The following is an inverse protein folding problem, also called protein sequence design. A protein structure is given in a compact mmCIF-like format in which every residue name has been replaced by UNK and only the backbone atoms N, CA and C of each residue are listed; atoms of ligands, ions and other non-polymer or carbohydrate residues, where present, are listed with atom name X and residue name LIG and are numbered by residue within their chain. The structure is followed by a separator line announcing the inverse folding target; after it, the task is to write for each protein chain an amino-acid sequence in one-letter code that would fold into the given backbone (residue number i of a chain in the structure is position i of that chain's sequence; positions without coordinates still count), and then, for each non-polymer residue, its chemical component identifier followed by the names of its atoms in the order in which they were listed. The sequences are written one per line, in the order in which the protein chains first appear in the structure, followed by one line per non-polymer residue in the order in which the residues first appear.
data_IF_950698581932
#
_entry.id   IF_950698581932
#
_cell.length_a   1.000
_cell.length_b   1.000
_cell.length_c   1.000
_cell.angle_alpha   90.00
_cell.angle_beta   90.00
_cell.angle_gamma   90.00
#
_symmetry.space_group_name_H-M   'P 1'
#
loop_
_entity.id
_entity.type
_entity.pdbx_description
1 polymer ?
#
# COMPACT_ATOMS: atom_id res chain seq x y z
N UNK A 1 -3.72 26.04 -10.14
CA UNK A 1 -4.00 26.70 -9.23
C UNK A 1 -4.40 28.23 -10.18
N UNK A 2 -5.62 29.17 -9.20
CA UNK A 2 -5.84 30.44 -10.03
C UNK A 2 -5.25 31.18 -9.59
N UNK A 3 -4.92 32.55 -9.91
CA UNK A 3 -4.16 33.97 -9.75
C UNK A 3 -4.70 34.94 -8.73
N UNK A 4 -6.08 34.19 -8.41
CA UNK A 4 -6.57 34.62 -6.81
C UNK A 4 -6.18 34.18 -5.34
N UNK A 5 -6.34 32.20 -5.99
CA UNK A 5 -5.99 31.46 -4.98
C UNK A 5 -4.31 31.75 -4.52
N UNK A 6 -2.95 32.39 -6.14
CA UNK A 6 -1.88 32.47 -5.48
C UNK A 6 -1.81 33.79 -4.47
N UNK A 7 -2.79 34.92 -5.14
CA UNK A 7 -2.58 36.46 -4.38
C UNK A 7 -2.78 35.90 -2.47
N UNK A 8 -3.79 35.29 -2.55
CA UNK A 8 -4.48 35.20 -1.17
C UNK A 8 -3.69 34.10 -0.35
N UNK A 9 -2.54 33.40 -0.80
CA UNK A 9 -1.70 32.32 -0.31
C UNK A 9 -0.67 33.12 0.01
N UNK A 10 -0.27 34.14 -0.99
CA UNK A 10 0.99 35.02 -0.68
C UNK A 10 0.55 36.07 0.45
N UNK A 11 -0.54 36.49 0.33
CA UNK A 11 -1.12 37.48 1.66
C UNK A 11 -1.02 36.77 3.04
N UNK A 12 -1.27 35.43 3.01
CA UNK A 12 -1.46 34.74 4.69
C UNK A 12 0.03 34.38 4.66
N UNK A 13 0.77 34.13 4.02
CA UNK A 13 2.51 33.84 4.62
C UNK A 13 2.75 34.98 5.11
N UNK A 14 2.81 36.23 4.48
CA UNK A 14 3.42 37.29 5.07
C UNK A 14 2.69 38.38 6.10
N UNK A 15 1.17 37.61 5.90
CA UNK A 15 0.49 38.19 7.72
C UNK A 15 0.30 37.18 8.91
N UNK A 16 0.96 36.38 8.22
CA UNK A 16 1.06 35.21 9.73
C UNK A 16 2.15 35.53 10.28
N UNK A 17 3.28 36.25 10.19
CA UNK A 17 4.44 36.62 10.82
C UNK A 17 4.13 38.04 11.93
N UNK A 18 3.05 38.80 11.37
CA UNK A 18 2.52 39.84 12.14
C UNK A 18 1.94 39.48 12.95
N UNK A 19 0.98 38.55 13.56
CA UNK A 19 -0.01 38.18 13.91
C UNK A 19 0.92 37.85 15.81
N UNK A 20 0.14 38.35 16.44
CA UNK A 20 0.86 38.22 18.16
C UNK A 20 0.36 36.67 18.45
N UNK A 21 1.15 36.13 19.36
CA UNK A 21 0.75 34.58 19.91
C UNK A 21 -0.15 34.95 20.71
N UNK A 22 -0.48 36.01 21.17
CA UNK A 22 -1.97 36.19 22.12
C UNK A 22 -3.22 36.07 21.04
N UNK A 23 -3.04 36.51 20.07
CA UNK A 23 -4.24 36.85 19.25
C UNK A 23 -4.42 35.36 18.01
N UNK A 24 -3.24 33.95 18.13
CA UNK A 24 -3.47 32.85 17.67
C UNK A 24 -4.52 31.92 17.95
N UNK A 25 -5.05 31.57 17.61
CA UNK A 25 -5.94 30.33 18.07
C UNK A 25 -5.09 28.97 18.29
N UNK A 26 -5.81 28.63 19.69
CA UNK A 26 -4.87 26.99 19.55
C UNK A 26 -6.15 26.46 19.87
N UNK A 27 -6.06 24.97 19.25
CA UNK A 27 -7.44 24.10 19.25
C UNK A 27 -6.59 22.48 19.54
N UNK A 28 -6.67 21.88 20.70
CA UNK A 28 -5.87 21.06 21.37
C UNK A 28 -7.13 19.54 20.86
N UNK A 29 -8.23 19.80 20.81
CA UNK A 29 -8.97 18.63 20.29
C UNK A 29 -8.85 18.70 19.06
N UNK A 30 -8.66 18.96 18.28
CA UNK A 30 -8.52 19.28 16.92
C UNK A 30 -7.34 18.56 16.62
N UNK A 31 -5.85 18.95 17.03
CA UNK A 31 -4.37 18.72 17.07
C UNK A 31 -4.62 17.39 17.73
N UNK A 32 -5.37 16.63 18.55
CA UNK A 32 -5.40 15.36 18.51
C UNK A 32 -5.81 14.30 17.75
N UNK A 33 -6.87 14.82 17.25
CA UNK A 33 -7.65 14.46 16.13
C UNK A 33 -6.89 14.12 14.62
N UNK A 34 -6.41 15.05 14.73
CA UNK A 34 -5.52 15.26 13.30
C UNK A 34 -4.27 14.37 13.28
N UNK A 35 -3.47 14.69 14.59
CA UNK A 35 -2.41 13.43 14.58
C UNK A 35 -3.15 12.01 14.65
N UNK A 36 -3.97 11.89 15.14
CA UNK A 36 -4.87 10.23 14.68
C UNK A 36 -4.65 10.02 13.42
N UNK A 37 -5.28 10.74 12.60
CA UNK A 37 -5.71 10.79 11.45
C UNK A 37 -4.65 10.73 10.58
N UNK A 38 -3.42 11.25 10.88
CA UNK A 38 -2.35 11.01 10.39
C UNK A 38 -1.76 10.14 10.22
N UNK A 39 -1.64 9.64 11.22
CA UNK A 39 -1.46 7.74 11.98
C UNK A 39 -2.18 7.12 11.01
N UNK A 40 -3.72 6.96 11.04
CA UNK A 40 -4.54 6.25 9.90
C UNK A 40 -3.68 6.23 8.60
N UNK A 41 -4.13 7.80 7.53
CA UNK A 41 -3.46 7.71 6.57
C UNK A 41 -2.36 7.50 6.07
N UNK A 42 -1.05 7.30 6.79
CA UNK A 42 0.14 6.94 6.63
C UNK A 42 -0.03 5.05 6.59
N UNK A 43 -1.02 4.53 7.76
CA UNK A 43 -1.27 3.05 7.54
C UNK A 43 -1.91 2.82 6.26
N UNK A 44 -3.08 3.32 5.89
CA UNK A 44 -3.99 3.07 4.42
C UNK A 44 -2.98 3.08 3.45
N UNK A 45 -2.47 4.54 3.18
CA UNK A 45 -1.25 4.55 2.31
C UNK A 45 -0.60 3.37 1.97
N UNK A 46 -0.04 3.16 2.97
CA UNK A 46 1.22 1.61 3.32
C UNK A 46 0.69 0.51 2.42
N UNK A 47 -0.45 0.37 3.53
CA UNK A 47 -1.44 -0.87 3.10
C UNK A 47 -1.77 -1.00 1.80
N UNK A 48 -2.19 0.06 1.34
CA UNK A 48 -2.63 0.01 -0.30
C UNK A 48 -1.42 -0.02 -1.48
N UNK A 49 0.02 0.02 -0.79
CA UNK A 49 0.85 -0.42 -1.92
C UNK A 49 1.49 -1.59 -1.40
N UNK A 50 1.33 -1.88 -0.24
CA UNK A 50 1.59 -3.86 0.29
C UNK A 50 0.59 -4.45 -0.48
N UNK A 51 -1.01 -4.43 -0.48
CA UNK A 51 -1.57 -5.36 -1.14
C UNK A 51 -1.37 -5.51 -2.68
N UNK A 52 -1.11 -4.19 -3.26
CA UNK A 52 -0.68 -4.25 -4.69
C UNK A 52 0.71 -4.93 -5.00
N UNK A 53 1.72 -4.83 -4.21
CA UNK A 53 2.39 -5.28 -4.00
C UNK A 53 3.01 -6.74 -4.02
N UNK A 54 1.99 -7.37 -3.19
CA UNK A 54 1.62 -8.87 -2.86
C UNK A 54 1.24 -9.31 -4.44
N UNK A 55 0.13 -8.98 -4.94
CA UNK A 55 -0.68 -9.16 -6.26
C UNK A 55 0.42 -8.97 -7.52
N UNK A 56 1.19 -8.25 -7.57
CA UNK A 56 2.41 -8.27 -8.46
C UNK A 56 3.90 -9.25 -8.34
N UNK A 57 3.37 -9.25 -6.92
CA UNK A 57 4.82 -10.57 -7.05
C UNK A 57 4.37 -11.70 -6.82
N UNK A 58 2.99 -11.85 -6.43
CA UNK A 58 1.99 -13.57 -7.04
C UNK A 58 2.21 -12.96 -8.25
N UNK A 59 1.79 -12.79 -9.38
CA UNK A 59 2.26 -12.94 -10.58
C UNK A 59 3.74 -13.29 -11.19
N UNK A 60 4.78 -12.55 -10.44
CA UNK A 60 6.18 -12.17 -10.59
C UNK A 60 6.49 -14.00 -10.49
N UNK A 61 5.93 -14.32 -9.02
CA UNK A 61 6.58 -15.67 -8.55
C UNK A 61 6.43 -16.94 -10.01
N UNK A 62 4.70 -16.81 -10.10
CA UNK A 62 4.28 -17.75 -11.12
C UNK A 62 4.72 -17.79 -12.18
N UNK A 63 4.77 -16.58 -12.59
CA UNK A 63 5.33 -16.09 -14.26
C UNK A 63 7.08 -17.10 -14.16
N UNK A 64 7.93 -16.42 -12.98
CA UNK A 64 8.93 -17.09 -13.15
C UNK A 64 9.09 -18.55 -12.91
N UNK A 65 8.07 -19.38 -12.17
CA UNK A 65 8.07 -20.86 -12.10
C UNK A 65 7.94 -21.81 -13.76
N UNK A 66 6.94 -20.37 -14.50
CA UNK A 66 6.74 -21.53 -15.88
C UNK A 66 7.87 -21.04 -16.67
N UNK A 67 8.45 -20.26 -16.37
CA UNK A 67 9.87 -20.16 -17.39
C UNK A 67 10.88 -21.56 -16.80
N UNK A 68 11.19 -21.32 -15.73
CA UNK A 68 12.11 -22.11 -14.98
C UNK A 68 11.33 -23.63 -15.75
N UNK A 69 10.15 -23.98 -15.69
CA UNK A 69 9.49 -25.21 -16.35
C UNK A 69 10.16 -25.16 -17.52
N UNK A 70 9.65 -24.04 -18.21
CA UNK A 70 10.18 -24.59 -19.99
C UNK A 70 11.52 -24.66 -20.41
N UNK A 71 12.62 -23.68 -19.75
CA UNK A 71 13.92 -23.90 -19.61
C UNK A 71 14.20 -25.88 -19.21
N UNK A 72 13.50 -26.28 -18.17
CA UNK A 72 13.55 -27.61 -17.52
C UNK A 72 12.84 -28.42 -18.59
N UNK A 73 11.95 -28.04 -19.36
CA UNK A 73 11.42 -29.85 -20.37
C UNK A 73 12.14 -29.28 -21.64
N UNK A 74 12.75 -28.47 -22.13
CA UNK A 74 13.59 -28.17 -23.12
C UNK A 74 14.85 -28.70 -22.72
N UNK A 75 15.52 -28.72 -21.86
CA UNK A 75 17.08 -29.32 -21.46
C UNK A 75 16.75 -30.73 -21.60
N UNK A 76 15.49 -31.31 -21.02
CA UNK A 76 15.23 -32.99 -20.94
C UNK A 76 14.64 -33.55 -22.08
N UNK A 77 14.24 -32.72 -22.70
CA UNK A 77 13.91 -33.09 -24.11
C UNK A 77 14.92 -33.71 -25.15
N UNK A 78 16.11 -32.47 -24.78
CA UNK A 78 17.50 -33.56 -25.99
C UNK A 78 18.03 -34.41 -25.08
N UNK A 79 18.02 -35.19 -23.86
CA UNK A 79 18.71 -36.33 -23.76
C UNK A 79 17.37 -37.37 -24.03
N UNK A 80 16.53 -37.02 -24.40
CA UNK A 80 15.50 -38.27 -25.11
C UNK A 80 15.49 -38.52 -25.97
N UNK A 81 17.25 -38.62 -27.27
CA UNK A 81 17.62 -39.19 -28.47
C UNK A 81 18.47 -40.60 -27.74
N UNK A 82 18.38 -41.41 -26.40
CA UNK A 82 19.13 -42.21 -26.15
C UNK A 82 18.25 -43.60 -25.91
N UNK A 83 18.52 -44.73 -26.29
CA UNK A 83 17.73 -45.78 -25.69
C UNK A 83 17.05 -45.79 -24.32
N UNK A 84 16.07 -45.74 -24.07
CA UNK A 84 15.01 -46.30 -22.44
C UNK A 84 15.14 -45.23 -21.34
N UNK A 85 15.06 -44.30 -21.74
CA UNK A 85 14.22 -43.20 -20.71
C UNK A 85 13.04 -42.37 -20.96
N UNK A 86 11.94 -42.94 -20.82
CA UNK A 86 10.84 -42.47 -20.57
C UNK A 86 10.63 -41.95 -18.93
N UNK A 87 11.65 -40.47 -19.14
CA UNK A 87 11.16 -39.64 -18.01
C UNK A 87 10.53 -38.39 -18.01
N UNK A 88 9.35 -38.31 -18.49
CA UNK A 88 8.70 -37.43 -18.94
C UNK A 88 8.58 -35.84 -17.78
N UNK A 89 9.07 -36.59 -16.66
CA UNK A 89 9.11 -35.21 -15.49
C UNK A 89 9.08 -33.71 -15.84
N UNK A 90 9.57 -33.45 -16.63
CA UNK A 90 10.08 -31.95 -17.28
C UNK A 90 8.63 -31.64 -17.66
N UNK A 91 8.53 -32.31 -18.57
CA UNK A 91 7.00 -32.26 -19.48
C UNK A 91 5.65 -32.01 -18.19
N UNK A 92 5.93 -33.10 -17.24
CA UNK A 92 4.43 -33.06 -16.46
C UNK A 92 4.55 -31.58 -15.71
N UNK A 93 5.58 -31.29 -15.00
CA UNK A 93 5.96 -30.29 -14.07
C UNK A 93 5.70 -28.89 -15.01
N UNK A 94 6.20 -28.62 -16.31
CA UNK A 94 5.46 -27.45 -17.08
C UNK A 94 4.18 -27.58 -17.11
N UNK A 95 3.10 -28.46 -17.69
CA UNK A 95 1.89 -29.13 -17.32
C UNK A 95 1.57 -28.24 -15.90
N UNK A 96 1.55 -28.60 -14.98
CA UNK A 96 1.49 -28.34 -13.56
C UNK A 96 1.63 -27.21 -13.35
N UNK A 97 2.73 -26.30 -13.47
CA UNK A 97 2.64 -25.00 -12.99
C UNK A 97 2.09 -23.88 -14.49
N UNK A 98 2.08 -24.22 -15.46
CA UNK A 98 1.38 -23.57 -16.32
C UNK A 98 -0.61 -23.46 -16.10
N UNK A 99 -0.47 -24.64 -15.34
CA UNK A 99 -1.92 -24.50 -15.13
C UNK A 99 -1.87 -24.23 -13.70
N UNK A 100 -1.20 -24.13 -12.80
CA UNK A 100 -1.52 -23.22 -11.67
C UNK A 100 -0.94 -21.75 -11.74
N UNK A 101 -0.35 -21.26 -12.95
CA UNK A 101 -0.51 -19.65 -13.13
C UNK A 101 -1.40 -19.11 -14.20
N UNK A 102 -2.33 -20.22 -14.95
CA UNK A 102 -3.36 -19.96 -15.87
C UNK A 102 -4.62 -20.23 -15.24
N UNK A 103 -4.74 -21.18 -14.28
CA UNK A 103 -5.91 -21.65 -13.40
C UNK A 103 -6.15 -20.98 -12.58
N UNK A 104 -5.24 -20.76 -11.28
CA UNK A 104 -5.38 -20.45 -10.20
C UNK A 104 -5.05 -18.94 -10.02
N UNK A 105 -3.67 -18.11 -10.63
CA UNK A 105 -3.17 -17.05 -10.77
C UNK A 105 -3.98 -15.94 -11.22
N UNK A 106 -4.62 -16.67 -12.60
CA UNK A 106 -5.65 -15.28 -13.24
C UNK A 106 -7.05 -15.59 -12.92
N UNK A 107 -7.36 -16.50 -12.33
CA UNK A 107 -8.55 -16.91 -11.44
C UNK A 107 -8.64 -15.70 -10.32
N UNK A 108 -7.49 -15.92 -9.04
CA UNK A 108 -7.46 -15.19 -8.10
C UNK A 108 -7.40 -13.33 -8.57
N UNK A 109 -7.50 -12.92 -9.06
CA UNK A 109 -6.69 -11.89 -10.16
C UNK A 109 -7.58 -10.68 -9.74
N UNK A 110 -9.09 -11.51 -10.45
CA UNK A 110 -9.60 -10.78 -10.39
C UNK A 110 -10.84 -10.09 -8.98
N UNK A 111 -11.07 -11.39 -7.98
CA UNK A 111 -11.40 -11.87 -6.67
C UNK A 111 -10.66 -10.79 -5.64
N UNK A 112 -9.13 -10.23 -6.02
CA UNK A 112 -8.31 -10.19 -5.12
C UNK A 112 -8.60 -8.47 -5.34
N UNK A 113 -8.75 -8.04 -6.21
CA UNK A 113 -8.88 -6.39 -7.58
C UNK A 113 -10.20 -6.24 -6.69
N UNK A 114 -10.84 -6.88 -6.58
CA UNK A 114 -12.63 -6.09 -6.64
C UNK A 114 -12.31 -6.41 -4.65
N UNK A 115 -11.97 -6.93 -4.38
CA UNK A 115 -12.16 -7.56 -2.93
C UNK A 115 -11.19 -6.98 -1.93
N UNK A 116 -10.06 -6.97 -2.69
CA UNK A 116 -8.75 -6.33 -1.40
C UNK A 116 -8.41 -4.94 -2.16
N UNK A 117 -7.94 -5.05 -3.29
CA UNK A 117 -7.28 -3.96 -3.84
C UNK A 117 -7.94 -2.92 -4.21
N UNK A 118 -9.18 -2.62 -4.71
CA UNK A 118 -9.73 -1.98 -4.99
C UNK A 118 -10.62 -0.81 -3.81
N UNK A 119 -11.25 -1.44 -2.59
CA UNK A 119 -11.59 -0.77 -1.22
C UNK A 119 -10.59 -0.14 -0.81
N UNK A 120 -9.37 -0.73 -0.94
CA UNK A 120 -8.25 -0.15 0.33
C UNK A 120 -7.93 1.38 -0.54
N UNK A 121 -7.95 0.86 -2.39
CA UNK A 121 -7.65 2.30 -2.64
C UNK A 121 -8.92 3.23 -2.51
N UNK A 122 -9.40 2.78 -2.94
CA UNK A 122 -10.79 3.85 -2.73
C UNK A 122 -10.94 4.70 -1.19
N UNK A 123 -10.61 3.78 0.31
CA UNK A 123 -9.82 4.37 1.50
C UNK A 123 -8.98 5.09 1.10
N UNK A 124 -7.92 4.86 0.85
CA UNK A 124 -6.83 5.46 0.65
C UNK A 124 -7.10 6.55 -0.29
N UNK A 125 -8.12 7.10 -1.22
CA UNK A 125 -8.32 8.11 -1.71
C UNK A 125 -9.27 8.97 -1.01
N UNK A 126 -9.96 8.86 0.10
CA UNK A 126 -10.57 9.28 1.11
C UNK A 126 -9.63 10.97 1.28
N UNK A 127 -8.21 10.35 1.66
CA UNK A 127 -7.42 10.22 2.53
C UNK A 127 -7.02 12.08 1.58
N UNK A 128 -7.18 12.14 0.99
CA UNK A 128 -7.31 12.98 -0.30
C UNK A 128 -7.72 14.33 -0.14
N UNK A 129 -9.35 13.90 -0.11
CA UNK A 129 -10.14 14.77 0.54
C UNK A 129 -10.59 15.61 1.50
N UNK A 130 -10.07 14.51 2.51
CA UNK A 130 -9.84 15.00 4.08
C UNK A 130 -8.76 16.05 4.41
N UNK A 131 -7.03 15.79 3.79
CA UNK A 131 -6.36 16.65 3.63
C UNK A 131 -6.45 18.31 2.92
N UNK A 132 -7.45 18.34 1.92
CA UNK A 132 -7.73 19.12 1.29
C UNK A 132 -9.07 20.47 1.99
N UNK A 133 -10.12 19.55 2.94
CA UNK A 133 -10.78 19.89 4.43
C UNK A 133 -9.52 19.98 4.75
N UNK A 134 -8.59 19.57 6.09
CA UNK A 134 -8.10 20.52 7.03
C UNK A 134 -7.35 21.82 6.31
N UNK A 135 -6.31 21.33 5.26
CA UNK A 135 -5.97 22.64 4.46
C UNK A 135 -6.90 24.07 4.73
N UNK A 136 -7.58 23.70 4.34
CA UNK A 136 -8.67 24.70 4.28
C UNK A 136 -9.23 25.26 5.40
N UNK A 137 -9.09 24.17 6.79
CA UNK A 137 -9.46 25.01 7.83
C UNK A 137 -8.38 25.62 8.49
N UNK A 138 -7.09 25.01 8.15
CA UNK A 138 -6.14 25.67 8.45
C UNK A 138 -5.84 27.43 7.58
N UNK A 139 -6.31 27.16 6.94
CA UNK A 139 -6.33 29.08 5.69
C UNK A 139 -7.28 29.76 6.93
N UNK A 140 -8.65 28.92 6.75
CA UNK A 140 -9.43 29.99 7.82
C UNK A 140 -9.26 30.20 9.16
N UNK A 141 -8.67 29.23 9.69
CA UNK A 141 -8.01 30.07 11.09
C UNK A 141 -6.98 31.09 10.91
N UNK A 142 -6.01 30.86 10.03
CA UNK A 142 -5.01 32.10 9.65
C UNK A 142 -6.16 33.27 9.46
N UNK A 143 -6.79 33.32 8.10
CA UNK A 143 -8.11 34.57 8.01
C UNK A 143 -8.54 35.18 9.77
N UNK A 144 -8.97 34.14 9.81
CA UNK A 144 -9.96 34.62 11.64
C UNK A 144 -9.33 35.10 12.83
N UNK A 145 -7.34 34.91 12.17
CA UNK A 145 -6.82 35.22 13.29
C UNK A 145 -6.36 36.53 13.54
N UNK A 146 -6.11 37.02 11.82
CA UNK A 146 -5.87 37.96 11.14
C UNK A 146 -7.06 38.84 11.45
N UNK A 147 -8.45 38.90 11.35
CA UNK A 147 -9.22 39.78 10.98
C UNK A 147 -9.49 40.19 13.14
N UNK A 148 -8.76 39.11 14.26
CA UNK A 148 -8.82 39.09 15.70
C UNK A 148 -8.02 40.53 15.50
N UNK A 149 -6.17 39.71 15.14
CA UNK A 149 -5.72 41.19 15.30
C UNK A 149 -5.68 42.33 14.57
N UNK A 150 -6.69 42.40 13.55
CA UNK A 150 -6.94 44.14 13.25
C UNK A 150 -7.96 44.61 13.35
N UNK A 151 -8.88 43.95 14.44
CA UNK A 151 -10.15 44.26 15.42
C UNK A 151 -9.35 44.44 16.67
N UNK A 152 -8.34 44.14 17.70
CA UNK A 152 -7.44 44.75 18.79
C UNK A 152 -6.72 46.14 17.95
N UNK A 153 -5.86 45.64 17.11
CA UNK A 153 -5.33 46.98 16.99
C UNK A 153 -6.10 48.48 16.35
N UNK A 154 -7.19 48.25 15.97
CA UNK A 154 -8.19 49.03 16.23
C UNK A 154 -9.02 49.39 17.63
N UNK A 155 -9.12 49.08 18.59
CA UNK A 155 -9.56 48.82 19.93
C UNK A 155 -8.23 49.76 20.30
N UNK A 156 -7.28 49.08 20.22
CA UNK A 156 -6.07 49.95 20.58
C UNK A 156 -5.44 51.35 20.48
N UNK A 157 -5.72 51.29 19.74
CA UNK A 157 -5.48 52.88 18.49
C UNK A 157 -7.09 52.71 18.03
N UNK A 158 -7.91 54.04 18.31
CA UNK A 158 -9.40 54.34 17.37
C UNK A 158 -9.17 54.75 16.36
N UNK A 159 -10.00 54.59 15.45
CA UNK A 159 -9.79 55.51 13.89
C UNK A 159 -10.30 56.39 14.00
N UNK A 160 -10.33 57.40 13.10
CA UNK A 160 -10.93 59.12 12.87
C UNK A 160 -12.38 58.30 12.42
N UNK A 161 -12.43 57.42 11.58
CA UNK A 161 -13.50 57.09 10.66
C UNK A 161 -14.65 56.16 11.86
N UNK A 162 -15.09 57.04 12.55
CA UNK A 162 -16.30 55.70 13.48
C UNK A 162 -17.02 54.38 12.75
N UNK A 163 -16.80 54.51 11.37
CA UNK A 163 -17.91 53.47 10.78
C UNK A 163 -16.09 52.11 10.62
N UNK A 164 -15.58 52.49 10.48
CA UNK A 164 -14.20 50.95 10.70
C UNK A 164 -14.47 49.96 11.50
N UNK A 165 -14.17 51.03 12.52
CA UNK A 165 -14.58 48.97 13.84
C UNK A 165 -15.65 48.47 13.28
N UNK A 166 -16.76 48.54 13.70
CA UNK A 166 -18.27 48.23 13.06
C UNK A 166 -17.86 47.75 12.10
N UNK A 167 -17.44 47.83 11.01
CA UNK A 167 -17.29 47.09 9.76
C UNK A 167 -16.26 45.81 9.79
N UNK A 168 -15.25 46.38 10.50
CA UNK A 168 -13.92 45.07 10.63
C UNK A 168 -14.49 43.97 11.92
N UNK A 169 -15.15 44.48 12.45
CA UNK A 169 -16.11 43.51 13.72
C UNK A 169 -17.01 42.44 12.61
N UNK A 170 -17.41 43.28 11.69
CA UNK A 170 -18.77 42.24 10.99
C UNK A 170 -17.52 41.15 10.03
N UNK A 171 -16.59 41.69 9.75
CA UNK A 171 -15.49 40.89 9.07
C UNK A 171 -14.83 39.48 9.77
N UNK A 172 -14.48 40.11 10.90
CA UNK A 172 -14.29 39.13 12.49
C UNK A 172 -15.21 38.03 12.33
N UNK A 173 -16.45 38.37 12.20
CA UNK A 173 -17.86 37.60 12.82
C UNK A 173 -17.50 36.56 11.33
N UNK A 174 -17.79 37.11 10.54
CA UNK A 174 -17.54 36.12 9.18
C UNK A 174 -16.76 35.04 8.83
N UNK A 175 -15.33 35.76 9.40
CA UNK A 175 -14.40 34.89 9.39
C UNK A 175 -14.32 33.77 10.60
N UNK A 176 -15.21 34.36 11.59
CA UNK A 176 -15.26 32.93 12.56
C UNK A 176 -16.14 32.09 12.51
N UNK A 177 -17.34 32.20 11.97
CA UNK A 177 -18.06 31.55 11.31
C UNK A 177 -17.75 30.60 10.44
N UNK A 178 -16.95 30.96 9.75
CA UNK A 178 -16.33 30.06 8.27
C UNK A 178 -15.58 29.07 8.97
N UNK A 179 -14.65 29.86 9.65
CA UNK A 179 -13.60 28.83 10.52
C UNK A 179 -14.07 27.93 11.63
N UNK A 180 -15.24 28.24 12.32
CA UNK A 180 -15.69 27.07 12.98
C UNK A 180 -16.72 26.68 12.58
N UNK A 181 -17.53 26.36 11.31
CA UNK A 181 -18.10 25.51 10.50
C UNK A 181 -16.95 24.55 10.00
N UNK A 182 -15.89 24.57 9.60
CA UNK A 182 -15.01 23.24 9.22
C UNK A 182 -14.18 22.89 10.18
N UNK A 183 -14.20 23.91 11.60
CA UNK A 183 -13.52 23.12 12.65
C UNK A 183 -14.30 21.87 13.32
N UNK A 184 -15.77 22.62 13.39
CA UNK A 184 -16.41 21.56 14.57
C UNK A 184 -16.82 20.32 13.67
N UNK A 185 -16.97 20.51 12.01
CA UNK A 185 -17.27 19.61 11.09
C UNK A 185 -16.40 18.07 11.10
N UNK A 186 -14.70 18.80 11.40
CA UNK A 186 -13.81 17.92 11.38
C UNK A 186 -13.46 17.28 12.66
N UNK A 187 -13.73 18.05 13.37
CA UNK A 187 -13.73 17.17 15.08
C UNK A 187 -14.96 16.55 15.19
N UNK A 188 -15.86 16.57 14.62
CA UNK A 188 -16.93 15.44 14.33
C UNK A 188 -16.68 14.43 13.15
N UNK A 189 -16.23 14.53 12.68
CA UNK A 189 -15.91 13.51 11.43
C UNK A 189 -15.02 12.47 11.26
N UNK A 190 -13.30 13.52 11.76
CA UNK A 190 -12.55 12.71 12.14
C UNK A 190 -12.05 11.27 12.93
N UNK A 191 -12.90 11.60 13.95
CA UNK A 191 -12.92 10.34 15.11
C UNK A 191 -13.76 9.52 14.23
N UNK A 192 -15.45 9.88 13.82
CA UNK A 192 -16.29 8.48 12.96
C UNK A 192 -15.31 8.07 11.54
N UNK A 193 -14.64 8.64 10.78
CA UNK A 193 -13.50 7.99 10.26
C UNK A 193 -12.62 6.96 10.78
N UNK A 194 -12.21 7.28 11.90
CA UNK A 194 -11.44 6.34 12.61
C UNK A 194 -11.73 5.53 12.95
N UNK A 195 -13.17 5.64 14.05
CA UNK A 195 -14.29 4.55 14.15
C UNK A 195 -14.42 3.33 13.17
N UNK A 196 -14.53 4.16 11.92
CA UNK A 196 -14.72 3.14 10.90
C UNK A 196 -13.71 2.32 9.79
N UNK A 197 -12.90 3.07 10.35
CA UNK A 197 -11.66 1.67 9.82
C UNK A 197 -11.45 0.33 9.43
N UNK A 198 -12.17 -0.14 10.92
CA UNK A 198 -11.99 -1.48 10.96
C UNK A 198 -13.31 -2.35 10.16
N UNK A 199 -14.24 -1.87 10.16
CA UNK A 199 -15.45 -2.53 9.92
C UNK A 199 -15.36 -2.17 8.35
N UNK A 200 -15.05 -1.51 8.03
CA UNK A 200 -14.57 -1.08 6.58
C UNK A 200 -13.68 -1.97 5.94
N UNK A 201 -12.67 -2.41 6.64
CA UNK A 201 -10.92 -3.10 6.14
C UNK A 201 -11.57 -4.72 6.60
N UNK A 202 -11.88 -4.99 7.34
CA UNK A 202 -12.52 -6.50 7.63
C UNK A 202 -12.73 -7.43 6.92
N UNK A 203 -13.92 -6.71 5.66
CA UNK A 203 -14.10 -7.99 4.65
C UNK A 203 -12.73 -8.19 3.85
N UNK A 204 -12.20 -6.78 3.58
CA UNK A 204 -10.83 -7.26 2.77
C UNK A 204 -10.02 -8.03 3.22
N UNK A 205 -9.87 -7.57 4.66
CA UNK A 205 -8.85 -8.91 5.23
C UNK A 205 -9.39 -10.26 5.01
N UNK A 206 -10.56 -10.51 5.42
CA UNK A 206 -11.15 -11.85 5.16
C UNK A 206 -10.25 -12.40 3.77
N UNK A 207 -10.57 -11.75 2.58
CA UNK A 207 -10.49 -11.83 1.92
C UNK A 207 -8.98 -12.17 0.83
N UNK A 208 -8.36 -11.28 1.63
CA UNK A 208 -6.61 -11.78 1.66
C UNK A 208 -6.61 -12.74 1.90
N UNK A 209 -6.77 -13.20 3.37
CA UNK A 209 -6.47 -14.73 3.76
C UNK A 209 -7.37 -15.88 3.37
N UNK A 210 -8.44 -15.63 2.82
CA UNK A 210 -9.09 -16.47 2.06
C UNK A 210 -8.59 -16.94 0.65
N UNK A 211 -7.66 -16.02 -0.21
CA UNK A 211 -6.97 -15.80 -1.10
C UNK A 211 -5.95 -16.30 -1.15
N UNK A 212 -5.21 -15.91 -0.13
CA UNK A 212 -3.78 -16.50 0.44
C UNK A 212 -3.79 -18.20 0.61
N UNK A 213 -4.67 -18.40 1.47
CA UNK A 213 -4.88 -19.78 1.33
C UNK A 213 -5.55 -20.52 -0.10
N UNK A 214 -6.61 -20.16 -0.20
CA UNK A 214 -6.46 -20.69 -1.84
C UNK A 214 -5.43 -20.62 -2.71
N UNK A 215 -4.39 -19.99 -3.23
CA UNK A 215 -3.00 -19.69 -3.69
C UNK A 215 -2.15 -20.80 -3.27
N UNK A 216 -2.06 -20.77 -1.70
CA UNK A 216 -1.40 -21.82 -0.78
C UNK A 216 -1.63 -23.00 -1.36
N UNK A 217 -2.72 -23.84 -1.28
CA UNK A 217 -3.60 -24.60 -1.33
C UNK A 217 -3.09 -25.40 -3.05
N UNK A 218 -3.71 -24.17 -3.79
CA UNK A 218 -3.56 -25.20 -4.87
C UNK A 218 -2.28 -25.36 -5.68
N UNK A 219 -1.05 -24.04 -5.18
CA UNK A 219 -0.09 -24.76 -5.34
C UNK A 219 0.74 -26.00 -4.88
N UNK A 220 0.34 -25.95 -3.56
CA UNK A 220 0.86 -27.67 -2.99
C UNK A 220 0.16 -28.70 -3.84
N UNK A 221 -0.96 -28.69 -4.07
CA UNK A 221 -1.87 -29.59 -4.67
C UNK A 221 -1.16 -30.05 -6.16
N UNK A 222 -1.17 -28.75 -7.12
CA UNK A 222 -0.39 -29.20 -8.19
C UNK A 222 0.85 -29.59 -8.26
N UNK A 223 2.11 -29.34 -7.37
CA UNK A 223 3.14 -29.54 -7.11
C UNK A 223 3.35 -30.84 -6.33
N UNK A 224 2.48 -31.84 -5.38
CA UNK A 224 2.38 -32.58 -4.84
C UNK A 224 2.41 -33.94 -6.34
N UNK A 225 1.32 -33.88 -7.14
CA UNK A 225 1.32 -33.96 -8.09
C UNK A 225 2.53 -35.10 -8.99
N UNK A 226 3.78 -34.05 -9.06
CA UNK A 226 5.13 -34.22 -9.44
C UNK A 226 5.54 -35.42 -8.59
N UNK A 227 5.26 -35.46 -7.18
CA UNK A 227 6.15 -36.32 -6.92
C UNK A 227 6.04 -37.46 -6.67
N UNK A 228 4.93 -38.15 -7.68
CA UNK A 228 4.65 -39.25 -8.05
C UNK A 228 5.67 -39.95 -8.27
N UNK A 229 6.49 -38.89 -9.71
CA UNK A 229 7.39 -39.41 -10.16
C UNK A 229 8.64 -39.00 -10.31
N UNK A 230 9.26 -38.60 -8.89
CA UNK A 230 10.56 -38.07 -8.66
C UNK A 230 10.22 -39.70 -7.77
N UNK A 231 11.88 -40.06 -8.39
CA UNK A 231 12.65 -41.57 -7.41
C UNK A 231 11.80 -41.46 -5.71
N UNK A 232 11.33 -42.78 -6.05
CA UNK A 232 10.78 -43.44 -4.15
C UNK A 232 11.61 -43.47 -3.63
N UNK A 233 12.89 -44.10 -3.75
CA UNK A 233 13.85 -44.20 -2.64
C UNK A 233 14.41 -42.49 -2.24
N UNK A 234 14.31 -41.58 -2.77
CA UNK A 234 14.49 -40.02 -2.15
C UNK A 234 13.34 -39.08 -1.23
N UNK A 235 11.86 -40.31 -1.36
CA UNK A 235 10.99 -39.84 -0.49
C UNK A 235 11.34 -40.42 0.78
N UNK A 236 11.64 -41.91 1.15
CA UNK A 236 11.95 -42.24 2.15
C UNK A 236 13.30 -41.61 3.23
N UNK A 237 14.07 -40.85 1.96
CA UNK A 237 14.96 -40.78 2.32
C UNK A 237 15.23 -39.00 2.97
N UNK A 238 14.56 -38.60 2.49
CA UNK A 238 14.13 -36.84 3.24
C UNK A 238 13.16 -36.94 4.32
N UNK A 239 12.54 -38.35 4.75
CA UNK A 239 11.65 -38.20 5.76
C UNK A 239 12.63 -39.23 6.63
N UNK A 240 13.81 -39.52 6.41
CA UNK A 240 14.78 -40.06 7.63
C UNK A 240 15.87 -39.16 7.93
N UNK A 241 15.41 -38.07 6.88
CA UNK A 241 16.78 -36.94 7.21
C UNK A 241 18.09 -37.22 6.59
N UNK A 242 18.16 -37.78 5.81
CA UNK A 242 19.35 -38.19 5.23
C UNK A 242 19.79 -37.68 3.57
N UNK A 243 18.67 -36.86 3.00
CA UNK A 243 18.67 -36.06 1.80
C UNK A 243 20.11 -34.70 1.74
N UNK A 244 20.13 -34.74 2.89
CA UNK A 244 21.30 -33.60 3.26
C UNK A 244 22.22 -34.01 2.86
N UNK A 245 23.06 -34.71 3.02
CA UNK A 245 24.23 -35.79 3.51
C UNK A 245 24.43 -35.73 1.53
N UNK A 246 23.41 -36.26 0.97
CA UNK A 246 23.26 -36.34 -0.31
C UNK A 246 23.41 -35.30 -1.03
N UNK A 247 22.53 -34.60 -0.92
CA UNK A 247 22.60 -33.01 -1.90
C UNK A 247 24.17 -32.50 -1.62
N UNK A 248 24.81 -32.39 -0.31
CA UNK A 248 26.14 -32.40 -0.35
C UNK A 248 27.25 -33.24 -1.22
N UNK A 249 27.30 -34.49 -1.10
CA UNK A 249 27.46 -34.85 -1.92
C UNK A 249 27.56 -34.86 -3.77
N UNK A 250 26.40 -34.72 -4.30
CA UNK A 250 25.96 -34.53 -5.53
C UNK A 250 26.77 -33.06 -5.48
N UNK A 251 26.66 -31.84 -4.92
CA UNK A 251 27.01 -30.84 -5.43
C UNK A 251 28.45 -30.80 -5.01
N UNK A 252 29.04 -31.57 -4.55
CA UNK A 252 30.37 -31.57 -4.66
C UNK A 252 30.91 -32.70 -6.04
N UNK A 253 29.93 -33.41 -6.23
CA UNK A 253 30.13 -34.12 -7.82
C UNK A 253 30.23 -32.76 -8.86
N UNK A 254 29.08 -32.30 -8.70
CA UNK A 254 28.65 -31.26 -9.57
C UNK A 254 29.66 -30.02 -9.70
N UNK A 255 30.34 -29.80 -8.89
CA UNK A 255 31.32 -28.66 -8.88
C UNK A 255 32.40 -29.63 -9.76
N UNK A 256 32.85 -31.07 -9.32
CA UNK A 256 33.71 -31.69 -9.77
C UNK A 256 33.76 -32.25 -11.46
N UNK A 257 32.68 -31.58 -12.14
CA UNK A 257 32.48 -31.14 -13.40
C UNK A 257 33.06 -30.66 -14.17
N UNK A 258 34.61 -30.45 -13.88
CA UNK A 258 35.56 -29.75 -14.91
C UNK A 258 35.80 -30.54 -16.68
N UNK A 259 34.60 -30.00 -17.66
CA UNK A 259 34.38 -30.47 -18.57
C UNK A 259 35.31 -29.28 -20.05
N UNK A 260 36.08 -28.44 -19.22
CA UNK A 260 37.26 -27.68 -19.68
C UNK A 260 38.65 -28.12 -19.02
N UNK A 261 38.90 -29.42 -18.85
CA UNK A 261 40.70 -29.27 -18.68
C UNK A 261 41.11 -29.03 -20.02
N UNK A 262 40.89 -28.28 -20.83
CA UNK A 262 42.67 -27.90 -21.90
C UNK A 262 43.44 -27.71 -21.03
N UNK A 263 44.24 -28.94 -21.35
CA UNK A 263 45.51 -28.92 -20.98
C UNK A 263 45.99 -29.33 -19.70
N UNK A 264 46.34 -30.68 -19.44
CA UNK A 264 47.14 -30.77 -18.51
C UNK A 264 48.55 -31.46 -19.58
N UNK A 265 49.36 -30.72 -19.65
CA UNK A 265 50.52 -30.60 -20.42
C UNK A 265 51.22 -32.08 -20.50
#
# INVERSE_FOLDING_TARGET
MSWGGFKKAVTRAGQSITVKDVDKTMDKDFDIEERRYKVLKTAGTNLQKAVKGYLDSLRAVTASQVTIAEIVSNLYEESKQGPGQNNNIGTYYMQCVREFDEETVKQLDGPFRETVLDPITKFANYFLEIDEAIKKRAHKKIDYDQCKAKVRRLIDKPSKDAGKLPRVQKELQVAKEIYEDLNEQLKSELPQLIALRVPYLDPSFESVVKIQLRFCTEGYSRLAQIQQYLDPASRDEYANGLLDGKIDDMIVQMNGLNITSLGKK
#
